data_IF_360880714946
#
_entry.id   IF_360880714946
#
_cell.length_a   1.000
_cell.length_b   1.000
_cell.length_c   1.000
_cell.angle_alpha   90.00
_cell.angle_beta   90.00
_cell.angle_gamma   90.00
#
_symmetry.space_group_name_H-M   'P 1'
#
loop_
_entity.id
_entity.type
_entity.pdbx_description
1 polymer ?
#
# COMPACT_ATOMS: atom_id res chain seq x y z
N UNK A 1 -21.13 -9.52 -17.54
CA UNK A 1 -22.58 -9.79 -16.33
C UNK A 1 -22.16 -11.03 -15.34
N UNK A 2 -21.73 -10.68 -14.53
CA UNK A 2 -21.64 -11.49 -12.98
C UNK A 2 -23.15 -11.67 -12.11
N UNK A 3 -23.64 -12.44 -12.40
CA UNK A 3 -24.94 -12.39 -11.60
C UNK A 3 -24.93 -13.03 -9.93
N UNK A 4 -24.77 -12.15 -9.03
CA UNK A 4 -24.72 -12.54 -7.71
C UNK A 4 -25.63 -12.52 -7.04
N UNK A 5 -26.22 -13.89 -6.97
CA UNK A 5 -27.09 -14.91 -5.94
C UNK A 5 -26.77 -14.55 -4.66
N UNK A 6 -27.79 -13.74 -3.87
CA UNK A 6 -27.65 -13.63 -2.69
C UNK A 6 -28.41 -14.52 -1.82
N UNK A 7 -27.85 -15.53 -1.20
CA UNK A 7 -28.71 -15.88 0.13
C UNK A 7 -28.39 -15.69 1.27
N UNK A 8 -29.35 -15.19 2.13
CA UNK A 8 -28.90 -14.58 3.31
C UNK A 8 -29.14 -15.48 4.50
N UNK A 9 -28.20 -16.03 4.98
CA UNK A 9 -27.86 -16.89 6.04
C UNK A 9 -27.39 -16.39 7.39
N UNK A 10 -28.48 -16.17 8.54
CA UNK A 10 -28.64 -14.81 9.67
C UNK A 10 -27.80 -15.26 10.93
N UNK A 11 -26.31 -15.95 10.41
CA UNK A 11 -25.75 -16.35 11.07
C UNK A 11 -24.16 -16.04 11.10
N UNK A 12 -24.15 -14.83 10.06
CA UNK A 12 -22.49 -14.36 9.56
C UNK A 12 -22.59 -12.99 9.70
N UNK A 13 -23.08 -12.79 10.66
CA UNK A 13 -22.68 -11.06 10.86
C UNK A 13 -21.91 -11.15 12.36
N UNK A 14 -21.49 -12.22 12.61
CA UNK A 14 -20.26 -12.21 13.74
C UNK A 14 -18.72 -12.11 12.66
N UNK A 15 -18.87 -12.72 11.44
CA UNK A 15 -17.49 -13.14 10.60
C UNK A 15 -18.10 -11.89 9.80
N UNK A 16 -17.42 -10.41 9.46
CA UNK A 16 -17.78 -9.47 8.23
C UNK A 16 -16.44 -10.53 7.64
N UNK A 17 -16.47 -11.33 6.87
CA UNK A 17 -16.04 -11.85 5.48
C UNK A 17 -15.94 -10.77 4.41
N UNK A 18 -14.46 -10.35 4.88
CA UNK A 18 -13.87 -9.51 3.89
C UNK A 18 -13.48 -10.78 3.03
N UNK A 19 -14.06 -10.64 1.47
CA UNK A 19 -13.01 -11.50 0.66
C UNK A 19 -11.62 -11.22 0.04
N UNK A 20 -10.87 -12.20 -0.01
CA UNK A 20 -9.30 -12.14 -0.46
C UNK A 20 -9.72 -11.36 -1.99
N UNK A 21 -9.45 -10.72 -2.15
CA UNK A 21 -9.39 -9.87 -4.24
C UNK A 21 -8.06 -10.19 -4.54
N UNK A 22 -7.73 -11.29 -5.07
CA UNK A 22 -6.96 -11.33 -6.41
C UNK A 22 -6.86 -11.29 -8.03
N UNK A 23 -6.51 -9.96 -8.38
CA UNK A 23 -6.55 -9.87 -9.71
C UNK A 23 -5.06 -9.47 -9.96
N UNK A 24 -5.03 -9.40 -11.58
CA UNK A 24 -3.43 -9.51 -11.78
C UNK A 24 -2.70 -7.67 -10.75
N UNK A 25 -3.12 -6.88 -11.14
CA UNK A 25 -3.03 -5.55 -10.80
C UNK A 25 -3.56 -5.01 -9.39
N UNK A 26 -4.43 -5.90 -8.68
CA UNK A 26 -5.02 -5.83 -7.31
C UNK A 26 -5.11 -6.78 -6.54
N UNK A 27 -4.76 -6.57 -5.72
CA UNK A 27 -4.68 -7.48 -4.58
C UNK A 27 -5.17 -6.61 -3.15
N UNK A 28 -6.07 -7.37 -2.11
CA UNK A 28 -6.56 -6.89 -1.26
C UNK A 28 -6.42 -8.23 -0.61
N UNK A 29 -5.62 -8.06 0.78
CA UNK A 29 -5.64 -9.28 1.68
C UNK A 29 -6.25 -9.17 2.84
N UNK A 30 -7.60 -9.21 3.27
CA UNK A 30 -7.57 -8.93 5.13
C UNK A 30 -6.63 -9.96 5.84
N UNK A 31 -6.62 -9.47 7.05
CA UNK A 31 -6.49 -10.16 8.00
C UNK A 31 -7.03 -10.32 8.96
N UNK A 32 -7.07 -11.01 10.38
CA UNK A 32 -7.24 -11.23 11.67
C UNK A 32 -7.67 -9.41 11.94
N UNK A 33 -6.72 -8.88 11.80
CA UNK A 33 -6.25 -7.53 12.74
C UNK A 33 -6.08 -6.39 11.51
N UNK A 34 -6.59 -6.60 10.09
CA UNK A 34 -5.98 -5.64 9.51
C UNK A 34 -6.22 -5.92 7.65
N UNK A 35 -5.45 -5.26 6.89
CA UNK A 35 -5.01 -5.70 5.35
C UNK A 35 -4.06 -5.47 5.13
N UNK A 36 -3.60 -6.03 3.94
CA UNK A 36 -2.15 -5.60 2.69
C UNK A 36 -3.08 -5.55 1.41
N UNK A 37 -2.32 -4.62 1.24
CA UNK A 37 -3.06 -4.06 -0.33
C UNK A 37 -1.54 -3.90 -1.24
N UNK A 38 -1.84 -4.53 -2.65
CA UNK A 38 -0.85 -4.18 -3.51
C UNK A 38 -1.69 -3.49 -4.87
N UNK A 39 -0.87 -2.37 -5.58
CA UNK A 39 -2.08 -2.32 -6.59
C UNK A 39 -0.88 -1.86 -7.74
N UNK A 40 -1.21 -2.30 -8.69
CA UNK A 40 0.05 -1.64 -10.02
C UNK A 40 -1.00 -0.70 -10.73
N UNK A 41 -0.67 0.06 -10.97
CA UNK A 41 -0.82 1.21 -12.32
C UNK A 41 -0.62 1.15 -13.69
N UNK A 42 -1.45 1.77 -14.45
CA UNK A 42 -0.73 0.80 -16.14
C UNK A 42 0.35 2.05 -16.79
N UNK A 43 0.75 3.16 -16.16
CA UNK A 43 1.52 4.11 -15.79
C UNK A 43 2.82 3.81 -15.07
N UNK A 44 2.82 2.51 -14.49
CA UNK A 44 3.81 2.11 -14.00
C UNK A 44 3.94 2.12 -12.56
N UNK A 45 3.11 3.11 -12.08
CA UNK A 45 2.83 3.53 -10.55
C UNK A 45 2.64 2.13 -9.85
N UNK A 46 3.13 2.29 -8.45
CA UNK A 46 2.53 1.11 -7.48
C UNK A 46 2.39 1.68 -6.12
N UNK A 47 1.39 1.02 -5.45
CA UNK A 47 1.38 1.08 -3.97
C UNK A 47 1.28 -0.15 -3.54
N UNK A 48 1.82 -0.05 -2.21
CA UNK A 48 1.94 -1.50 -1.44
C UNK A 48 1.85 -0.80 0.05
N UNK A 49 0.72 -1.45 0.49
CA UNK A 49 0.46 -0.59 2.25
C UNK A 49 -0.26 -1.98 2.86
N UNK A 50 -0.15 -1.88 4.09
CA UNK A 50 -0.46 -2.75 5.42
C UNK A 50 -1.01 -1.90 6.25
N UNK A 51 -2.29 -2.07 6.57
CA UNK A 51 -3.07 -1.63 7.80
C UNK A 51 -3.13 -2.45 8.90
N UNK A 52 -2.92 -2.42 10.14
CA UNK A 52 -2.80 -2.85 11.22
C UNK A 52 -3.33 -2.29 12.62
N UNK A 53 -4.28 -3.31 13.23
CA UNK A 53 -4.75 -2.56 14.41
C UNK A 53 -3.29 -3.05 15.59
N UNK A 54 -3.09 -2.62 16.61
CA UNK A 54 -1.99 -2.54 17.38
C UNK A 54 -2.71 -2.88 18.82
N UNK A 55 -2.84 -3.08 19.15
CA UNK A 55 -3.21 -3.72 20.69
C UNK A 55 -4.54 -4.36 20.85
N UNK A 56 -5.54 -4.77 20.29
CA UNK A 56 -6.94 -4.93 19.91
C UNK A 56 -7.30 -5.48 21.37
N UNK A 57 -8.58 -4.44 21.44
CA UNK A 57 -9.42 -4.64 22.83
C UNK A 57 -8.43 -4.74 24.09
N UNK A 58 -7.50 -2.91 23.90
CA UNK A 58 -7.16 -2.51 25.09
C UNK A 58 -7.11 -0.60 24.98
N UNK A 59 -6.88 -0.48 25.98
CA UNK A 59 -7.20 1.47 26.21
C UNK A 59 -6.09 1.63 24.89
N UNK A 60 -4.88 1.42 24.46
CA UNK A 60 -4.01 1.13 23.80
C UNK A 60 -3.83 0.65 22.20
N UNK A 61 -5.31 0.65 21.88
CA UNK A 61 -5.62 0.12 20.68
C UNK A 61 -5.59 0.98 19.37
N UNK A 62 -4.76 0.66 18.09
CA UNK A 62 -5.02 2.26 17.54
C UNK A 62 -4.65 1.39 15.69
N UNK A 63 -4.77 1.82 15.03
CA UNK A 63 -4.89 1.71 13.83
C UNK A 63 -3.60 2.01 13.36
N UNK A 64 -2.55 1.25 12.60
CA UNK A 64 -1.58 1.72 11.96
C UNK A 64 -1.39 1.67 10.48
N UNK A 65 -0.94 2.44 9.97
CA UNK A 65 -1.24 2.39 8.29
C UNK A 65 0.85 2.53 7.42
N UNK A 66 1.07 1.60 7.38
CA UNK A 66 1.96 1.77 6.66
C UNK A 66 2.35 1.30 5.17
N UNK A 67 2.73 2.40 4.72
CA UNK A 67 2.61 1.88 3.00
C UNK A 67 3.68 2.78 2.17
N UNK A 68 4.28 2.46 0.58
CA UNK A 68 4.98 2.98 -0.19
C UNK A 68 3.73 3.56 -1.50
N UNK A 69 4.40 4.15 -2.03
CA UNK A 69 3.54 5.05 -3.36
C UNK A 69 4.74 4.99 -4.11
N UNK A 70 4.94 4.50 -5.28
CA UNK A 70 5.98 4.74 -6.28
C UNK A 70 5.15 5.57 -7.38
N UNK A 71 5.56 6.73 -8.07
CA UNK A 71 5.04 7.06 -9.23
C UNK A 71 6.57 7.06 -10.16
N UNK A 72 6.01 6.79 -11.31
CA UNK A 72 6.94 6.74 -12.38
C UNK A 72 6.91 8.06 -13.74
N UNK A 73 8.20 8.63 -13.86
CA UNK A 73 7.80 9.92 -14.64
C UNK A 73 8.70 9.13 -16.08
N UNK A 74 8.32 8.84 -17.15
CA UNK A 74 8.90 8.46 -18.20
C UNK A 74 10.06 9.24 -18.77
N UNK A 75 9.15 10.59 -18.76
CA UNK A 75 9.92 11.85 -19.48
C UNK A 75 11.52 12.47 -18.79
N UNK A 76 11.84 11.98 -17.42
CA UNK A 76 12.89 12.07 -16.72
C UNK A 76 13.61 10.75 -16.61
N UNK A 77 12.73 9.23 -16.56
CA UNK A 77 13.26 8.16 -16.21
C UNK A 77 13.48 8.14 -14.86
N UNK A 78 12.58 8.74 -13.96
CA UNK A 78 12.95 9.02 -12.45
C UNK A 78 11.60 7.88 -11.69
N UNK A 79 12.15 7.71 -10.78
CA UNK A 79 11.15 6.89 -9.41
C UNK A 79 11.11 7.77 -8.58
N UNK A 80 9.98 8.52 -8.49
CA UNK A 80 9.51 9.03 -7.10
C UNK A 80 8.84 8.17 -6.16
N UNK A 81 9.84 7.48 -4.91
CA UNK A 81 8.76 6.58 -4.18
C UNK A 81 8.36 7.32 -2.98
N UNK A 82 7.44 7.15 -2.57
CA UNK A 82 6.87 8.05 -1.32
C UNK A 82 6.25 7.28 -0.20
N UNK A 83 7.05 6.42 1.12
CA UNK A 83 7.16 5.98 2.15
C UNK A 83 6.32 7.04 3.24
N UNK A 84 5.62 6.21 3.75
CA UNK A 84 4.38 6.81 5.01
C UNK A 84 3.94 5.71 6.11
N UNK A 85 4.04 6.49 7.20
CA UNK A 85 3.10 6.04 8.60
C UNK A 85 2.13 6.79 8.61
N UNK A 86 1.20 5.86 9.15
CA UNK A 86 0.35 6.90 9.80
C UNK A 86 -0.04 6.05 10.87
N UNK A 87 -0.51 6.93 11.97
CA UNK A 87 -0.01 6.51 13.28
C UNK A 87 -1.19 7.23 14.30
N UNK A 88 -1.46 7.11 15.61
CA UNK A 88 -1.84 8.23 16.34
C UNK A 88 -1.34 10.00 16.70
N UNK A 89 0.05 10.01 16.22
CA UNK A 89 0.18 10.86 16.29
C UNK A 89 0.66 11.40 15.18
N UNK A 90 -0.51 10.70 13.86
CA UNK A 90 -0.43 11.46 12.77
C UNK A 90 0.48 11.09 11.36
N UNK A 91 0.49 11.76 10.22
CA UNK A 91 1.16 11.34 9.23
C UNK A 91 2.77 11.65 8.83
N UNK A 92 3.56 10.62 8.54
CA UNK A 92 4.91 10.62 8.92
C UNK A 92 4.98 10.23 7.29
N UNK A 93 5.21 11.32 6.31
CA UNK A 93 6.00 10.89 4.84
C UNK A 93 7.62 11.05 5.09
N UNK A 94 7.89 10.11 4.13
CA UNK A 94 9.85 9.95 3.59
C UNK A 94 9.43 10.19 2.00
N UNK A 95 10.49 10.70 1.09
CA UNK A 95 10.15 10.56 0.12
C UNK A 95 11.72 10.23 -0.61
N UNK A 96 11.92 9.38 -1.69
CA UNK A 96 13.13 9.69 -2.32
C UNK A 96 13.07 8.97 -3.73
N UNK A 97 13.87 10.36 -4.55
CA UNK A 97 14.07 9.99 -5.84
C UNK A 97 15.13 9.11 -6.04
N UNK A 98 14.72 8.49 -7.11
CA UNK A 98 15.31 7.00 -7.80
C UNK A 98 15.42 7.03 -9.46
N UNK A 99 16.58 7.88 -9.75
CA UNK A 99 16.76 8.52 -10.83
C UNK A 99 17.27 6.32 -11.66
N UNK A 100 16.68 6.01 -12.61
CA UNK A 100 17.21 4.62 -13.10
C UNK A 100 18.61 4.85 -13.90
N UNK A 101 19.18 6.19 -14.60
CA UNK A 101 20.25 6.80 -15.26
C UNK A 101 20.87 7.29 -14.34
N UNK A 102 21.54 7.32 -12.64
CA UNK A 102 22.33 7.22 -12.61
C UNK A 102 23.83 7.39 -13.17
N UNK A 103 24.01 8.32 -14.02
CA UNK A 103 25.14 8.37 -15.10
C UNK A 103 26.61 8.21 -14.33
N UNK A 104 27.41 7.18 -14.69
CA UNK A 104 28.70 7.58 -13.72
C UNK A 104 29.50 8.81 -13.58
N UNK A 105 29.44 9.68 -14.22
CA UNK A 105 29.55 10.79 -14.66
C UNK A 105 28.90 12.11 -13.50
N UNK A 106 27.67 11.61 -13.24
CA UNK A 106 27.28 12.81 -12.17
C UNK A 106 27.66 12.02 -11.19
N UNK A 107 27.57 10.57 -10.61
CA UNK A 107 28.39 10.13 -9.29
C UNK A 107 29.76 10.97 -9.21
N UNK A 108 30.51 10.91 -10.30
CA UNK A 108 31.68 11.07 -10.05
C UNK A 108 31.76 12.99 -9.75
N UNK A 109 30.67 13.66 -9.60
CA UNK A 109 30.94 15.25 -9.66
C UNK A 109 30.59 15.46 -8.02
N UNK A 110 29.86 14.32 -7.61
CA UNK A 110 29.48 14.66 -6.48
C UNK A 110 30.03 14.07 -5.24
N UNK A 111 31.24 13.47 -5.67
CA UNK A 111 32.29 13.11 -4.79
C UNK A 111 33.85 14.02 -4.68
N UNK A 112 33.71 15.05 -5.17
CA UNK A 112 34.58 16.18 -5.14
C UNK A 112 34.48 16.76 -4.01
#
# INVERSE_FOLDING_TARGET
MIILSGTTFGGLLDAIFIPTILQEKYQLMPTKEGYRLNLEEPDGSRREEVGMVINPGTPEEELVVMGTYSVYDEKTDTDTVTMYTADKDGYKPRYMLKNRKLSANTLKSMAG
#
